data_IF_662147854761
#
_entry.id   IF_662147854761
#
_cell.length_a   1.000
_cell.length_b   1.000
_cell.length_c   1.000
_cell.angle_alpha   90.00
_cell.angle_beta   90.00
_cell.angle_gamma   90.00
#
_symmetry.space_group_name_H-M   'P 1'
#
loop_
_entity.id
_entity.type
_entity.pdbx_description
1 polymer ?
#
# COMPACT_ATOMS: atom_id res chain seq x y z
N UNK A 1 -24.39 39.73 -12.76
CA UNK A 1 -22.57 39.84 -12.17
C UNK A 1 -21.93 39.76 -13.48
N UNK A 2 -21.48 41.22 -13.62
CA UNK A 2 -20.40 41.42 -14.70
C UNK A 2 -18.97 40.51 -14.23
N UNK A 3 -18.49 39.85 -15.52
CA UNK A 3 -16.98 39.29 -15.07
C UNK A 3 -15.89 40.02 -14.12
N UNK A 4 -16.21 41.76 -14.25
CA UNK A 4 -15.24 42.58 -13.45
C UNK A 4 -15.73 42.31 -12.05
N UNK A 5 -16.88 42.17 -11.95
CA UNK A 5 -17.68 42.16 -10.25
C UNK A 5 -17.24 41.07 -9.75
N UNK A 6 -17.36 39.56 -10.92
CA UNK A 6 -16.86 38.59 -10.12
C UNK A 6 -14.68 38.66 -9.87
N UNK A 7 -14.54 39.03 -10.49
CA UNK A 7 -12.67 39.62 -10.64
C UNK A 7 -12.48 40.36 -9.29
N UNK A 8 -13.16 41.67 -9.01
CA UNK A 8 -12.87 42.13 -8.13
C UNK A 8 -13.91 41.50 -6.16
N UNK A 9 -14.59 41.03 -6.69
CA UNK A 9 -14.79 39.73 -5.50
C UNK A 9 -13.96 39.01 -5.11
N UNK A 10 -13.12 38.33 -6.51
CA UNK A 10 -12.11 36.93 -5.86
C UNK A 10 -11.03 37.67 -5.84
N UNK A 11 -10.40 38.91 -5.86
CA UNK A 11 -9.42 39.42 -5.74
C UNK A 11 -9.87 40.03 -4.39
N UNK A 12 -10.89 40.25 -3.88
CA UNK A 12 -11.37 40.86 -2.61
C UNK A 12 -10.97 39.97 -1.28
N UNK A 13 -11.94 38.52 -1.94
CA UNK A 13 -11.70 37.20 -1.27
C UNK A 13 -9.92 36.48 -0.98
N UNK A 14 -9.21 36.90 -2.12
CA UNK A 14 -8.16 36.36 -2.32
C UNK A 14 -7.50 37.36 -1.32
N UNK A 15 -7.24 38.59 -0.97
CA UNK A 15 -6.77 39.49 -0.45
C UNK A 15 -6.93 39.33 1.51
N UNK A 16 -8.17 38.63 1.59
CA UNK A 16 -8.71 38.09 2.57
C UNK A 16 -8.08 37.26 3.40
N UNK A 17 -6.99 36.35 2.34
CA UNK A 17 -6.69 35.03 3.02
C UNK A 17 -5.33 35.65 3.82
N UNK A 18 -5.11 35.04 5.28
CA UNK A 18 -4.29 35.26 5.49
C UNK A 18 -2.62 34.50 4.79
N UNK A 19 -1.95 35.08 4.96
CA UNK A 19 -0.92 34.37 4.32
C UNK A 19 -0.26 33.28 4.66
N UNK A 20 -0.08 33.43 5.91
CA UNK A 20 0.34 32.20 7.20
C UNK A 20 -0.54 31.09 6.74
N UNK A 21 -1.99 30.89 6.60
CA UNK A 21 -2.82 29.83 6.28
C UNK A 21 -2.72 29.29 4.63
N UNK A 22 -2.13 30.21 3.93
CA UNK A 22 -1.43 29.68 2.54
C UNK A 22 -0.48 28.99 2.53
N UNK A 23 0.63 29.29 3.03
CA UNK A 23 2.04 28.51 3.30
C UNK A 23 1.67 27.57 4.16
N UNK A 24 1.47 27.07 5.39
CA UNK A 24 0.72 26.29 6.03
C UNK A 24 0.03 24.79 4.96
N UNK A 25 -0.85 25.30 4.70
CA UNK A 25 -1.30 24.88 3.11
C UNK A 25 -0.80 24.11 1.76
N UNK A 26 -0.23 24.85 1.53
CA UNK A 26 1.15 24.82 0.18
C UNK A 26 2.21 23.79 0.80
N UNK A 27 2.51 24.35 1.83
CA UNK A 27 3.80 23.48 2.77
C UNK A 27 2.81 22.14 3.52
N UNK A 28 2.10 21.71 3.38
CA UNK A 28 1.00 20.66 3.73
C UNK A 28 1.22 20.01 2.80
N UNK A 29 0.79 20.10 1.59
CA UNK A 29 0.55 19.91 0.19
C UNK A 29 1.43 19.12 -0.37
N UNK A 30 3.06 19.83 0.06
CA UNK A 30 4.47 19.48 -0.45
C UNK A 30 4.73 18.48 0.11
N UNK A 31 4.66 18.54 1.59
CA UNK A 31 5.35 17.25 2.38
C UNK A 31 4.21 16.10 2.23
N UNK A 32 3.04 16.08 2.01
CA UNK A 32 2.24 15.01 1.83
C UNK A 32 2.70 14.35 0.47
N UNK A 33 3.24 15.49 -0.56
CA UNK A 33 3.21 14.89 -1.96
C UNK A 33 4.40 14.19 -1.96
N UNK A 34 5.83 15.07 -1.55
CA UNK A 34 6.76 14.25 -1.46
C UNK A 34 6.94 12.60 -0.61
N UNK A 35 5.99 12.07 0.44
CA UNK A 35 5.83 10.98 1.18
C UNK A 35 5.16 10.04 0.02
N UNK A 36 4.26 11.02 -0.65
CA UNK A 36 3.14 10.11 -1.20
C UNK A 36 3.91 9.53 -3.06
N UNK A 37 5.15 10.87 -3.42
CA UNK A 37 6.14 10.44 -4.46
C UNK A 37 6.24 8.64 -4.42
N UNK A 38 7.24 8.71 -3.29
CA UNK A 38 7.79 7.44 -3.08
C UNK A 38 7.01 6.57 -3.03
N UNK A 39 5.91 6.65 -2.16
CA UNK A 39 4.60 5.61 -2.58
C UNK A 39 4.61 5.10 -4.23
N UNK A 40 4.10 5.85 -4.81
CA UNK A 40 3.85 5.93 -6.05
C UNK A 40 4.73 5.45 -7.04
N UNK A 41 5.90 5.60 -7.31
CA UNK A 41 7.66 5.42 -7.96
C UNK A 41 7.68 3.93 -6.87
N UNK A 42 7.58 3.34 -6.03
CA UNK A 42 7.19 2.27 -5.38
C UNK A 42 6.13 1.03 -5.74
N UNK A 43 5.24 1.59 -6.91
CA UNK A 43 3.75 1.36 -6.81
C UNK A 43 3.01 0.51 -6.06
N UNK A 44 2.91 1.73 -4.38
CA UNK A 44 2.40 0.96 -3.63
C UNK A 44 1.18 1.72 -3.45
N UNK A 45 -0.34 1.27 -2.54
CA UNK A 45 -1.70 1.77 -2.66
C UNK A 45 -1.12 3.36 -2.26
N UNK A 46 -2.26 4.23 -2.53
CA UNK A 46 -2.17 5.63 -2.18
C UNK A 46 -0.49 5.82 -2.52
N UNK A 47 -0.96 6.31 -3.55
CA UNK A 47 0.51 7.06 -3.94
C UNK A 47 -0.07 8.73 -3.99
N UNK A 48 0.81 9.68 -4.97
CA UNK A 48 1.23 10.83 -4.86
C UNK A 48 -0.17 11.90 -4.13
N UNK A 49 -1.24 11.61 -5.17
CA UNK A 49 -2.43 12.41 -4.83
C UNK A 49 -3.31 12.05 -3.46
N UNK A 50 -3.30 10.97 -3.15
CA UNK A 50 -3.89 10.44 -1.98
C UNK A 50 -3.04 11.56 -0.74
N UNK A 51 -1.86 11.00 -0.63
CA UNK A 51 -1.01 11.38 0.37
C UNK A 51 -0.90 12.48 0.76
N UNK A 52 -1.15 13.94 -0.90
CA UNK A 52 -0.99 15.35 -0.64
C UNK A 52 -2.52 15.52 -0.23
N UNK A 53 -3.26 15.02 -0.75
CA UNK A 53 -4.93 15.21 0.15
C UNK A 53 -5.14 15.22 1.78
N UNK A 54 -4.83 13.70 2.25
CA UNK A 54 -4.54 14.06 3.56
C UNK A 54 -4.08 14.64 4.31
N UNK A 55 -2.36 15.08 4.25
CA UNK A 55 -1.50 15.81 4.62
C UNK A 55 -2.26 17.22 4.50
N UNK A 56 -2.97 17.74 3.41
CA UNK A 56 -3.42 18.96 3.07
C UNK A 56 -4.66 19.34 3.67
N UNK A 57 -5.73 18.30 3.75
CA UNK A 57 -6.98 18.14 4.16
C UNK A 57 -6.64 18.16 6.14
N UNK A 58 -5.85 17.25 6.46
CA UNK A 58 -5.33 17.73 8.01
C UNK A 58 -4.94 18.83 8.31
N UNK A 59 -3.90 19.49 7.40
CA UNK A 59 -3.82 21.12 7.84
C UNK A 59 -4.83 21.60 7.56
N UNK A 60 -5.95 22.00 6.52
CA UNK A 60 -6.89 22.60 6.57
C UNK A 60 -8.06 22.44 7.70
N UNK A 61 -8.35 21.06 8.21
CA UNK A 61 -9.08 20.78 10.12
C UNK A 61 -8.33 21.64 10.82
N UNK A 62 -7.19 21.55 10.75
CA UNK A 62 -6.03 21.84 12.23
C UNK A 62 -6.32 23.27 12.07
N UNK A 63 -6.12 24.38 11.01
CA UNK A 63 -6.36 25.38 11.14
C UNK A 63 -8.10 26.04 10.94
N UNK A 64 -9.13 25.23 10.58
CA UNK A 64 -10.09 25.52 10.77
C UNK A 64 -10.42 25.11 12.25
N UNK A 65 -10.45 24.50 12.99
CA UNK A 65 -10.17 24.29 14.46
C UNK A 65 -9.85 25.15 15.48
N UNK A 66 -8.81 26.27 15.01
CA UNK A 66 -8.29 27.38 15.73
C UNK A 66 -8.91 28.59 15.41
N UNK A 67 -9.48 28.64 13.56
CA UNK A 67 -9.59 29.68 13.51
C UNK A 67 -11.18 30.36 14.21
N UNK A 68 -11.78 28.78 13.84
CA UNK A 68 -13.56 29.19 14.48
C UNK A 68 -13.26 28.84 16.14
N UNK A 69 -12.70 28.22 17.11
CA UNK A 69 -12.32 28.76 18.40
C UNK A 69 -11.92 29.62 18.94
N UNK A 70 -11.34 30.32 18.13
CA UNK A 70 -10.65 32.11 18.08
C UNK A 70 -12.20 32.70 17.81
N UNK A 71 -12.88 32.57 16.74
CA UNK A 71 -13.69 33.76 16.08
C UNK A 71 -14.85 33.27 17.51
N UNK A 72 -15.32 31.76 17.50
CA UNK A 72 -16.93 31.98 18.68
C UNK A 72 -16.94 31.77 19.80
N UNK A 73 -15.44 31.36 20.67
CA UNK A 73 -15.14 30.85 21.84
C UNK A 73 -14.93 29.14 21.33
N UNK A 74 -14.14 28.70 22.24
CA UNK A 74 -14.21 27.22 22.33
C UNK A 74 -13.17 26.88 22.48
N UNK A 75 -13.43 25.05 22.05
CA UNK A 75 -12.13 24.37 22.18
C UNK A 75 -11.21 24.06 20.89
N UNK A 76 -9.91 24.79 21.01
CA UNK A 76 -9.13 24.57 19.40
C UNK A 76 -8.93 23.28 19.05
N UNK A 77 -9.02 22.51 19.71
CA UNK A 77 -8.24 21.34 19.33
C UNK A 77 -10.01 20.15 19.02
N UNK A 78 -10.96 20.49 19.07
CA UNK A 78 -12.27 19.82 19.21
C UNK A 78 -12.36 19.49 17.25
N UNK A 79 -12.38 20.00 16.81
CA UNK A 79 -12.17 19.59 15.37
C UNK A 79 -11.27 19.08 14.57
N UNK A 80 -9.89 19.62 14.94
CA UNK A 80 -9.14 18.68 14.63
C UNK A 80 -9.03 16.96 14.95
N UNK A 81 -9.17 16.79 16.84
CA UNK A 81 -9.14 15.45 17.08
C UNK A 81 -10.09 14.90 16.42
N UNK A 82 -11.01 15.21 15.49
CA UNK A 82 -11.81 14.02 14.14
C UNK A 82 -11.25 13.69 13.33
N UNK A 83 -9.89 14.38 13.32
CA UNK A 83 -9.04 14.03 12.05
C UNK A 83 -8.50 12.34 12.37
N UNK A 84 -8.24 12.12 14.07
CA UNK A 84 -7.71 10.94 13.99
C UNK A 84 -8.71 9.24 13.60
N UNK A 85 -9.73 9.55 14.04
CA UNK A 85 -10.44 8.45 13.62
C UNK A 85 -10.98 8.64 12.50
N UNK A 86 -11.19 9.90 11.66
CA UNK A 86 -11.28 9.83 10.05
C UNK A 86 -10.50 9.25 9.55
N UNK A 87 -8.99 9.31 9.92
CA UNK A 87 -7.83 9.26 9.05
C UNK A 87 -7.82 7.23 9.60
N UNK A 88 -8.53 6.75 10.65
CA UNK A 88 -8.62 5.49 10.66
C UNK A 88 -9.19 4.92 10.09
N UNK A 89 -10.72 5.28 9.42
CA UNK A 89 -11.62 4.64 8.73
C UNK A 89 -11.15 4.84 7.11
N UNK A 90 -10.00 5.50 6.67
CA UNK A 90 -9.32 5.64 5.54
C UNK A 90 -8.66 4.64 5.39
N UNK A 91 -7.83 3.98 7.02
CA UNK A 91 -6.37 3.45 7.04
C UNK A 91 -7.14 1.96 7.11
N UNK A 92 -8.31 1.53 7.53
CA UNK A 92 -9.25 0.74 7.51
C UNK A 92 -9.55 -0.18 6.31
N UNK A 93 -10.27 1.00 5.20
CA UNK A 93 -10.09 1.31 3.41
C UNK A 93 -9.09 0.51 3.03
N UNK A 94 -8.00 1.05 3.52
CA UNK A 94 -6.88 0.53 2.77
C UNK A 94 -6.26 -1.11 2.95
N UNK A 95 -6.90 -1.94 4.13
CA UNK A 95 -6.25 -3.00 4.21
C UNK A 95 -7.42 -4.03 3.75
N UNK A 96 -6.68 -4.51 2.87
CA UNK A 96 -7.48 -5.76 2.07
C UNK A 96 -7.28 -7.31 2.73
N UNK A 97 -8.09 -7.57 3.16
CA UNK A 97 -8.04 -9.40 3.32
C UNK A 97 -8.53 -9.85 2.22
N UNK A 98 -7.47 -11.09 1.45
CA UNK A 98 -7.98 -11.59 0.33
C UNK A 98 -6.99 -13.02 0.89
N UNK A 99 -7.79 -14.25 0.40
CA UNK A 99 -7.29 -15.53 0.76
C UNK A 99 -6.67 -15.66 1.73
N UNK A 100 -6.42 -15.33 3.23
CA UNK A 100 -5.27 -15.66 3.95
C UNK A 100 -4.39 -14.40 4.37
N UNK A 101 -4.28 -13.49 2.70
CA UNK A 101 -3.14 -12.57 2.59
C UNK A 101 -3.95 -11.43 3.36
N UNK A 102 -2.90 -10.34 4.33
CA UNK A 102 -3.07 -9.17 4.62
C UNK A 102 -2.40 -8.16 4.17
N UNK A 103 -3.34 -7.19 2.89
CA UNK A 103 -1.99 -6.20 2.72
C UNK A 103 -2.39 -5.01 2.79
N UNK A 104 -1.97 -3.75 2.94
CA UNK A 104 -2.38 -2.64 3.05
C UNK A 104 -1.99 -2.06 4.30
N UNK A 105 -1.28 -2.96 5.45
CA UNK A 105 -1.22 -2.28 6.77
C UNK A 105 0.01 -1.09 6.46
N UNK A 106 1.16 -1.59 5.80
CA UNK A 106 2.02 -0.23 5.50
C UNK A 106 1.22 1.02 4.88
N UNK A 107 0.84 0.22 4.20
CA UNK A 107 -0.10 1.52 3.76
C UNK A 107 -1.18 2.57 4.23
N UNK A 108 -2.13 1.53 5.57
CA UNK A 108 -2.81 1.97 6.60
C UNK A 108 -2.05 3.52 7.53
N UNK A 109 -0.63 2.70 7.87
CA UNK A 109 -0.03 3.33 8.91
C UNK A 109 0.93 4.64 8.12
N UNK A 110 1.22 4.54 6.80
CA UNK A 110 1.65 5.83 6.13
C UNK A 110 0.19 6.77 6.19
N UNK A 111 -0.71 6.59 5.55
CA UNK A 111 -2.08 7.72 5.65
C UNK A 111 -2.06 8.05 7.09
N UNK A 112 -1.91 7.22 8.34
CA UNK A 112 -2.14 8.02 9.71
C UNK A 112 -0.88 9.20 9.86
N UNK A 113 0.37 8.99 9.86
CA UNK A 113 1.76 9.80 9.62
C UNK A 113 1.34 11.12 8.69
N UNK A 114 0.90 10.49 7.70
CA UNK A 114 0.88 11.76 6.85
C UNK A 114 -0.43 13.25 7.27
N UNK A 115 -1.42 12.15 7.68
CA UNK A 115 -2.39 13.31 8.18
C UNK A 115 -1.56 13.74 10.13
N UNK A 116 -0.78 13.44 10.63
CA UNK A 116 -0.11 13.99 11.26
C UNK A 116 0.97 15.00 11.12
N UNK A 117 1.37 14.83 9.99
CA UNK A 117 2.08 15.95 9.50
C UNK A 117 1.39 17.10 8.71
N UNK A 118 0.27 16.63 8.34
CA UNK A 118 -0.90 17.50 8.08
C UNK A 118 -1.43 18.87 9.51
N UNK A 119 -1.57 17.67 10.51
CA UNK A 119 -2.42 17.97 11.72
C UNK A 119 -0.34 19.29 12.10
N UNK A 120 0.59 18.89 12.15
CA UNK A 120 1.22 19.49 12.43
C UNK A 120 1.81 20.93 11.73
N UNK A 121 1.86 20.70 10.23
CA UNK A 121 1.54 22.00 9.62
C UNK A 121 0.95 22.74 9.72
N UNK A 122 -0.38 22.37 9.83
CA UNK A 122 -2.13 23.18 10.06
C UNK A 122 -1.78 23.94 11.31
N UNK A 123 -0.82 23.22 12.58
CA UNK A 123 -0.98 24.05 13.53
C UNK A 123 0.62 24.70 14.37
N UNK A 124 1.28 24.97 12.50
CA UNK A 124 2.32 25.92 12.65
C UNK A 124 3.56 25.24 13.14
N UNK A 125 3.84 24.29 13.91
CA UNK A 125 5.08 23.02 13.93
C UNK A 125 5.88 22.77 12.62
N UNK A 126 6.47 23.39 12.07
CA UNK A 126 6.99 23.23 10.88
C UNK A 126 8.14 22.60 11.45
N UNK A 127 9.35 22.59 12.28
CA UNK A 127 9.96 21.84 11.91
C UNK A 127 10.07 20.04 12.90
N UNK A 128 8.77 20.21 13.27
CA UNK A 128 8.23 18.95 13.83
C UNK A 128 7.57 18.29 12.54
N UNK A 129 7.01 18.44 11.52
CA UNK A 129 6.08 17.98 10.35
C UNK A 129 7.65 17.68 9.30
N UNK A 130 8.50 18.57 9.15
CA UNK A 130 9.37 18.45 8.32
C UNK A 130 10.05 17.17 9.10
N UNK A 131 11.03 17.09 10.07
CA UNK A 131 11.55 15.96 11.19
C UNK A 131 10.81 15.40 10.49
N UNK A 132 9.33 14.71 10.97
CA UNK A 132 8.37 14.04 10.66
C UNK A 132 8.64 13.20 9.46
N UNK A 133 8.41 14.24 8.50
CA UNK A 133 8.89 13.57 7.08
C UNK A 133 9.79 13.25 6.34
N UNK A 134 10.70 13.83 7.09
CA UNK A 134 12.51 12.75 6.80
C UNK A 134 12.44 11.82 7.48
N UNK A 135 11.89 11.39 8.53
CA UNK A 135 11.75 10.31 9.28
C UNK A 135 11.25 8.92 8.80
N UNK A 136 9.95 9.55 7.98
CA UNK A 136 9.02 8.88 7.25
C UNK A 136 9.74 8.15 5.94
N UNK A 137 10.34 9.24 5.07
CA UNK A 137 11.10 8.75 4.10
C UNK A 137 12.47 7.90 4.21
N UNK A 138 12.77 8.24 5.35
CA UNK A 138 14.21 7.41 5.64
C UNK A 138 13.57 5.86 5.92
N UNK A 139 12.92 5.36 7.24
CA UNK A 139 12.29 4.65 6.77
C UNK A 139 11.36 3.71 6.18
N UNK A 140 10.88 4.24 4.94
CA UNK A 140 10.35 3.78 4.11
C UNK A 140 11.40 3.62 2.23
N UNK A 141 12.27 4.38 2.37
CA UNK A 141 13.66 3.85 1.76
C UNK A 141 14.46 2.80 2.02
N UNK A 142 14.87 2.52 4.08
CA UNK A 142 15.60 1.76 4.30
C UNK A 142 15.10 0.80 4.22
N UNK A 143 13.38 0.14 4.80
CA UNK A 143 12.64 -0.72 5.32
C UNK A 143 12.23 -1.32 3.58
N UNK A 144 11.66 -0.67 3.02
CA UNK A 144 11.94 -1.13 1.59
C UNK A 144 13.16 -2.22 1.46
N UNK A 145 14.00 -1.08 1.15
CA UNK A 145 15.38 -2.20 0.40
C UNK A 145 15.84 -3.32 1.29
N UNK A 146 15.42 -3.27 2.30
CA UNK A 146 15.50 -4.91 3.50
C UNK A 146 13.90 -5.82 3.54
N UNK A 147 13.11 -5.15 2.17
CA UNK A 147 12.11 -5.82 2.46
C UNK A 147 12.15 -7.26 1.01
N UNK A 148 12.49 -6.12 0.31
CA UNK A 148 13.19 -7.02 -1.17
C UNK A 148 14.27 -7.79 -1.00
N UNK A 149 15.07 -7.39 0.06
CA UNK A 149 16.44 -8.36 0.13
C UNK A 149 15.65 -9.55 0.86
N UNK A 150 15.10 -9.66 2.39
CA UNK A 150 14.11 -10.70 2.62
C UNK A 150 12.94 -11.16 1.97
N UNK A 151 13.09 -11.63 1.07
CA UNK A 151 11.85 -11.88 0.15
C UNK A 151 10.88 -12.56 0.99
N UNK A 152 9.72 -12.67 1.30
CA UNK A 152 9.01 -13.21 2.12
C UNK A 152 8.75 -14.51 1.33
N UNK A 153 8.84 -15.64 2.00
CA UNK A 153 8.36 -17.09 1.21
C UNK A 153 7.34 -17.06 1.45
N UNK A 154 6.62 -17.13 0.05
CA UNK A 154 5.67 -17.51 -0.69
C UNK A 154 4.98 -19.32 -0.85
N UNK A 155 4.17 -19.76 -0.06
CA UNK A 155 3.39 -20.56 -0.11
C UNK A 155 2.68 -20.29 -1.29
N UNK A 156 2.94 -21.12 -2.80
CA UNK A 156 2.33 -21.06 -3.95
C UNK A 156 1.78 -22.30 -4.30
N UNK A 157 0.51 -22.15 -4.78
CA UNK A 157 -0.50 -23.27 -5.22
C UNK A 157 0.21 -23.39 -6.86
N UNK A 158 0.28 -24.85 -7.27
CA UNK A 158 0.28 -24.90 -8.67
C UNK A 158 -0.79 -26.10 -8.97
N UNK A 159 -1.25 -25.74 -10.24
CA UNK A 159 -2.08 -27.55 -10.64
C UNK A 159 -0.91 -27.82 -12.09
N UNK A 160 -0.60 -29.35 -12.23
CA UNK A 160 -0.33 -29.51 -13.25
C UNK A 160 -1.07 -31.00 -13.29
N UNK A 161 -1.29 -31.03 -14.82
CA UNK A 161 -1.69 -32.15 -15.87
C UNK A 161 -1.30 -33.10 -16.54
N UNK A 162 -1.48 -34.51 -16.80
CA UNK A 162 -0.86 -35.15 -17.54
C UNK A 162 -1.64 -36.68 -17.21
N UNK A 163 -1.06 -37.41 -17.71
CA UNK A 163 -1.57 -39.18 -17.64
C UNK A 163 -1.37 -40.17 -16.68
N UNK A 164 -0.34 -39.92 -16.34
CA UNK A 164 0.53 -41.05 -14.82
C UNK A 164 1.09 -40.05 -13.80
N UNK A 165 0.13 -40.75 -12.62
CA UNK A 165 0.80 -39.37 -11.29
C UNK A 165 1.35 -39.69 -10.97
N UNK A 166 2.39 -41.32 -11.01
CA UNK A 166 4.18 -41.47 -10.13
C UNK A 166 5.03 -40.95 -10.98
N UNK A 167 4.68 -40.38 -12.49
CA UNK A 167 5.45 -39.91 -13.53
C UNK A 167 5.34 -38.51 -13.13
N UNK A 168 4.29 -37.69 -13.06
CA UNK A 168 3.99 -36.41 -12.68
C UNK A 168 4.82 -36.10 -11.58
N UNK A 169 4.57 -36.71 -10.24
CA UNK A 169 4.76 -36.46 -9.57
C UNK A 169 6.46 -36.72 -9.08
N UNK A 170 7.13 -37.37 -10.15
CA UNK A 170 8.37 -37.62 -10.06
C UNK A 170 9.62 -36.57 -10.57
N UNK A 171 8.86 -36.00 -11.47
CA UNK A 171 9.10 -35.22 -12.53
C UNK A 171 8.93 -33.44 -11.80
N UNK A 172 8.10 -33.25 -11.46
CA UNK A 172 7.83 -32.37 -10.59
C UNK A 172 8.76 -32.03 -8.97
N UNK A 173 8.58 -33.39 -8.41
CA UNK A 173 9.79 -33.53 -7.35
C UNK A 173 11.51 -33.02 -7.79
N UNK A 174 11.62 -33.27 -9.15
CA UNK A 174 12.81 -33.17 -9.54
C UNK A 174 13.33 -31.52 -10.01
N UNK A 175 12.20 -31.07 -10.42
CA UNK A 175 12.30 -29.60 -10.85
C UNK A 175 12.56 -28.83 -9.60
N UNK A 176 11.74 -29.75 -8.34
CA UNK A 176 11.63 -28.46 -7.01
C UNK A 176 12.68 -29.01 -6.45
N UNK A 177 13.72 -30.28 -6.58
CA UNK A 177 14.66 -30.58 -5.67
C UNK A 177 15.97 -29.29 -6.07
N UNK A 178 16.21 -29.03 -7.49
CA UNK A 178 16.77 -28.42 -8.38
C UNK A 178 16.89 -27.31 -7.60
N UNK A 179 15.95 -26.82 -6.93
CA UNK A 179 15.88 -25.48 -6.36
C UNK A 179 15.73 -25.88 -4.77
N UNK A 180 16.23 -26.63 -4.58
CA UNK A 180 16.41 -27.05 -3.44
C UNK A 180 14.51 -26.63 -2.04
N UNK A 181 13.61 -27.03 -3.17
CA UNK A 181 12.03 -27.03 -2.49
C UNK A 181 11.45 -28.48 -2.36
N UNK A 182 10.43 -28.68 -1.40
CA UNK A 182 9.48 -29.74 -1.64
C UNK A 182 7.95 -29.47 -2.10
N UNK A 183 7.42 -30.48 -2.34
CA UNK A 183 5.87 -29.94 -2.42
C UNK A 183 5.22 -30.03 -1.10
N UNK A 184 4.36 -29.51 -0.87
CA UNK A 184 3.23 -29.66 0.13
C UNK A 184 1.66 -29.52 0.00
N UNK A 185 1.24 -30.24 0.58
CA UNK A 185 -0.59 -30.28 0.53
C UNK A 185 -0.80 -30.42 -1.05
N UNK A 186 -0.19 -31.82 -1.21
CA UNK A 186 -0.31 -32.59 -2.28
C UNK A 186 -1.81 -33.35 -2.64
N UNK A 187 -2.47 -33.01 -4.03
CA UNK A 187 -3.90 -33.49 -3.84
C UNK A 187 -3.78 -33.98 -5.28
N UNK A 188 -4.36 -35.36 -5.29
CA UNK A 188 -4.76 -35.59 -6.63
C UNK A 188 -5.76 -36.04 -6.74
N UNK A 189 -6.44 -35.88 -8.07
CA UNK A 189 -8.01 -36.34 -8.74
C UNK A 189 -7.33 -36.56 -10.08
N UNK A 190 -8.50 -37.53 -10.47
CA UNK A 190 -8.73 -38.50 -12.27
C UNK A 190 -10.58 -37.66 -12.03
N UNK A 191 -10.06 -37.20 -13.75
CA UNK A 191 -11.27 -36.53 -14.23
C UNK A 191 -10.84 -37.22 -15.81
N UNK A 192 -12.29 -37.78 -16.30
CA UNK A 192 -12.19 -37.76 -17.66
C UNK A 192 -10.98 -38.51 -18.53
N UNK A 193 -10.10 -39.05 -17.81
CA UNK A 193 -8.58 -39.80 -18.28
C UNK A 193 -7.59 -39.31 -18.16
N UNK A 194 -7.57 -37.81 -17.35
CA UNK A 194 -5.88 -37.43 -17.02
C UNK A 194 -6.45 -37.09 -16.09
N UNK A 195 -4.88 -37.05 -15.20
CA UNK A 195 -4.83 -37.15 -13.65
C UNK A 195 -4.15 -34.87 -13.66
N UNK A 196 -5.48 -34.73 -12.14
CA UNK A 196 -4.76 -33.33 -12.07
C UNK A 196 -4.20 -33.87 -10.63
N UNK A 197 -3.17 -32.76 -10.88
CA UNK A 197 -2.32 -32.67 -9.62
C UNK A 197 -2.07 -31.29 -9.11
N UNK A 198 -2.59 -31.21 -7.41
CA UNK A 198 -2.08 -29.86 -7.21
C UNK A 198 -1.52 -29.98 -5.45
N UNK A 199 -0.12 -28.92 -5.42
CA UNK A 199 0.52 -28.89 -4.82
C UNK A 199 1.15 -27.40 -4.00
N UNK A 200 1.42 -27.45 -3.18
CA UNK A 200 1.91 -26.03 -2.40
C UNK A 200 3.48 -26.37 -2.51
N UNK A 201 4.10 -24.99 -2.94
CA UNK A 201 5.51 -24.88 -2.75
C UNK A 201 5.62 -23.57 -2.11
N UNK A 202 6.54 -23.52 -0.98
CA UNK A 202 7.47 -22.26 -0.31
C UNK A 202 8.35 -22.09 -1.04
N UNK A 203 8.74 -20.74 -1.50
CA UNK A 203 9.62 -20.03 -1.68
C UNK A 203 9.76 -18.94 -1.99
N UNK A 204 10.75 -17.78 -2.70
CA UNK A 204 10.87 -16.00 -3.21
C UNK A 204 10.25 -16.66 -4.08
N UNK A 205 9.79 -15.38 -4.25
CA UNK A 205 9.09 -15.00 -5.74
C UNK A 205 10.19 -15.12 -7.39
N UNK A 206 11.41 -14.76 -6.79
CA UNK A 206 11.98 -15.61 -8.26
C UNK A 206 12.16 -16.90 -8.43
N UNK A 207 12.02 -17.49 -6.87
CA UNK A 207 12.46 -19.48 -7.41
C UNK A 207 11.10 -19.64 -7.96
N UNK A 208 9.70 -19.24 -7.65
CA UNK A 208 8.09 -19.18 -8.12
C UNK A 208 8.12 -19.06 -9.13
N UNK A 209 8.89 -17.75 -9.71
CA UNK A 209 9.11 -17.60 -11.43
C UNK A 209 9.73 -18.92 -12.27
N UNK A 210 11.12 -19.25 -11.64
CA UNK A 210 11.76 -20.29 -11.95
C UNK A 210 11.11 -21.60 -11.90
N UNK A 211 10.28 -22.04 -10.58
CA UNK A 211 9.66 -23.22 -11.03
C UNK A 211 8.60 -23.20 -11.81
N UNK A 212 8.10 -21.83 -11.92
CA UNK A 212 6.77 -21.88 -13.00
C UNK A 212 7.34 -22.11 -14.48
N UNK A 213 8.19 -21.73 -14.77
CA UNK A 213 8.77 -21.37 -16.03
C UNK A 213 9.24 -22.75 -16.26
N UNK A 214 10.34 -23.83 -15.61
CA UNK A 214 10.40 -25.24 -15.51
C UNK A 214 9.27 -26.16 -15.72
N UNK A 215 8.06 -26.05 -14.70
CA UNK A 215 7.18 -26.99 -14.87
C UNK A 215 6.20 -26.84 -16.43
N UNK A 216 6.52 -25.77 -16.84
CA UNK A 216 5.61 -25.18 -18.25
C UNK A 216 7.01 -25.87 -19.29
N UNK A 217 7.89 -26.12 -18.96
CA UNK A 217 8.85 -26.26 -20.19
C UNK A 217 8.71 -28.16 -20.46
N UNK A 218 8.10 -28.99 -19.28
CA UNK A 218 8.34 -30.11 -18.87
C UNK A 218 7.51 -30.73 -20.04
N UNK A 219 8.15 -31.53 -20.50
CA UNK A 219 7.11 -32.73 -22.08
C UNK A 219 6.31 -33.27 -20.96
N UNK A 220 6.28 -34.28 -19.80
CA UNK A 220 6.03 -34.91 -19.27
C UNK A 220 4.26 -34.10 -19.09
N UNK A 221 4.31 -32.94 -18.63
CA UNK A 221 3.35 -32.37 -18.24
C UNK A 221 2.73 -31.87 -19.25
N UNK A 222 1.11 -32.49 -19.38
CA UNK A 222 0.32 -31.65 -20.58
C UNK A 222 -0.12 -30.32 -20.14
N UNK A 223 -0.51 -29.79 -18.89
CA UNK A 223 -0.30 -28.14 -18.29
C UNK A 223 0.56 -28.04 -16.53
N UNK A 224 0.62 -26.86 -16.95
CA UNK A 224 1.45 -26.26 -15.44
C UNK A 224 0.63 -24.69 -15.60
N UNK A 225 -0.47 -24.61 -14.82
CA UNK A 225 -0.86 -23.12 -14.07
C UNK A 225 -0.45 -23.19 -12.44
N UNK A 226 -0.03 -21.75 -12.53
CA UNK A 226 0.33 -20.82 -11.15
C UNK A 226 -1.32 -20.64 -10.53
N UNK A 227 -1.97 -21.33 -9.46
CA UNK A 227 -3.16 -20.67 -9.38
C UNK A 227 -3.28 -19.66 -8.27
N UNK A 228 -2.32 -19.66 -7.44
CA UNK A 228 -2.35 -18.65 -6.87
C UNK A 228 -1.16 -18.35 -5.27
N UNK A 229 -1.54 -17.25 -4.63
CA UNK A 229 -1.21 -17.88 -3.14
C UNK A 229 -1.73 -18.80 -2.47
N UNK A 230 -1.16 -20.11 -1.92
CA UNK A 230 -1.65 -20.90 -1.24
C UNK A 230 -1.57 -20.42 0.38
N UNK A 231 -2.61 -20.79 1.49
CA UNK A 231 -2.50 -20.75 2.50
C UNK A 231 -1.65 -22.00 3.74
N UNK A 232 -0.44 -21.46 4.22
CA UNK A 232 0.09 -22.49 5.25
C UNK A 232 -1.37 -22.91 6.35
N UNK A 233 -1.26 -24.47 6.27
CA UNK A 233 -2.18 -24.79 6.98
C UNK A 233 -1.83 -24.88 8.47
#
# INVERSE_FOLDING_TARGET
>A
MSPHDLWNLLRTALSSLPAYAVFRLVLAAILGGIIGLERETKHKPAGLRTNMFICFGSALFTLLSDELASAHGGDHTRIAAQIIPGIGFIGAGSILHSRGLVTGLTTAATLFVVASVGMATGGGLYLTAVFSTLVVLLVLFTLGRFEDRFSKLLFCAYEVTGQNPEEMQAEVNTILEAEHRMMENIQVARAHGHVRMQFSVEGVAREQERITQRLKESKLLESAFFVGPAEPE
#
